data_IF_816365583474
#
_entry.id   IF_816365583474
#
_cell.length_a   1.000
_cell.length_b   1.000
_cell.length_c   1.000
_cell.angle_alpha   90.00
_cell.angle_beta   90.00
_cell.angle_gamma   90.00
#
_symmetry.space_group_name_H-M   'P 1'
#
loop_
_entity.id
_entity.type
_entity.pdbx_description
1 polymer ?
#
# COMPACT_ATOMS: atom_id res chain seq x y z
N UNK A 1 -25.16 -19.07 -9.56
CA UNK A 1 -24.55 -19.03 -8.23
C UNK A 1 -25.68 -17.89 -7.39
N UNK A 2 -25.02 -18.49 -5.82
CA UNK A 2 -25.83 -17.78 -5.18
C UNK A 2 -25.09 -16.76 -4.40
N UNK A 3 -25.55 -15.62 -4.25
CA UNK A 3 -24.41 -14.54 -3.52
C UNK A 3 -24.99 -13.68 -2.48
N UNK A 4 -23.99 -14.51 -1.18
CA UNK A 4 -24.65 -13.32 0.21
C UNK A 4 -23.44 -12.19 0.27
N UNK A 5 -23.76 -11.02 1.08
CA UNK A 5 -23.18 -10.04 1.20
C UNK A 5 -23.38 -10.14 2.56
N UNK A 6 -22.21 -10.08 3.81
CA UNK A 6 -21.70 -10.10 5.01
C UNK A 6 -20.89 -8.90 5.66
N UNK A 7 -21.44 -8.46 6.57
CA UNK A 7 -20.50 -7.47 7.34
C UNK A 7 -20.13 -8.17 8.80
N UNK A 8 -19.26 -7.34 9.32
CA UNK A 8 -18.94 -7.63 10.37
C UNK A 8 -17.64 -9.58 10.33
N UNK A 9 -17.62 -9.51 8.85
CA UNK A 9 -16.73 -10.45 8.67
C UNK A 9 -15.29 -10.94 9.74
N UNK A 10 -15.58 -11.85 10.71
CA UNK A 10 -14.30 -12.60 11.62
C UNK A 10 -12.82 -11.81 11.38
N UNK A 11 -12.45 -10.93 11.49
CA UNK A 11 -11.08 -10.76 11.13
C UNK A 11 -9.46 -11.81 10.97
N UNK A 12 -9.35 -12.68 11.10
CA UNK A 12 -9.01 -13.71 10.95
C UNK A 12 -9.85 -14.74 9.84
N UNK A 13 -10.48 -14.65 9.31
CA UNK A 13 -11.25 -15.52 8.45
C UNK A 13 -10.93 -13.96 6.87
N UNK A 14 -10.62 -12.78 7.45
CA UNK A 14 -10.59 -12.11 6.61
C UNK A 14 -9.34 -11.87 6.17
N UNK A 15 -8.16 -11.93 6.90
CA UNK A 15 -7.01 -11.95 7.34
C UNK A 15 -6.39 -12.83 5.92
N UNK A 16 -6.93 -13.92 6.17
CA UNK A 16 -6.80 -15.34 5.68
C UNK A 16 -7.13 -15.24 3.60
N UNK A 17 -8.44 -14.37 3.72
CA UNK A 17 -8.74 -13.94 2.09
C UNK A 17 -7.74 -13.64 2.04
N UNK A 18 -7.44 -12.27 2.40
CA UNK A 18 -6.57 -11.38 1.89
C UNK A 18 -5.09 -11.76 1.60
N UNK A 19 -4.89 -12.50 2.36
CA UNK A 19 -3.00 -12.88 2.27
C UNK A 19 -2.76 -14.21 1.01
N UNK A 20 -3.78 -14.42 0.75
CA UNK A 20 -4.21 -15.48 -0.13
C UNK A 20 -4.79 -15.00 -1.40
N UNK A 21 -5.11 -13.72 -2.00
CA UNK A 21 -5.55 -13.05 -2.69
C UNK A 21 -4.25 -12.29 -3.79
N UNK A 22 -4.06 -13.00 -4.93
CA UNK A 22 -2.67 -12.46 -6.06
C UNK A 22 -2.45 -11.23 -5.84
N UNK A 23 -3.67 -10.26 -6.02
CA UNK A 23 -3.34 -9.11 -6.01
C UNK A 23 -4.08 -8.45 -4.82
N UNK A 24 -3.11 -7.41 -3.79
CA UNK A 24 -3.67 -7.00 -2.46
C UNK A 24 -2.40 -6.30 -1.97
N UNK A 25 -3.22 -5.38 -1.23
CA UNK A 25 -1.57 -4.85 -0.34
C UNK A 25 -2.02 -5.17 1.34
N UNK A 26 -1.37 -4.78 1.96
CA UNK A 26 -1.04 -4.79 3.40
C UNK A 26 -1.98 -3.71 4.52
N UNK A 27 -2.42 -2.83 3.29
CA UNK A 27 -3.39 -2.12 3.67
C UNK A 27 -4.57 -2.09 3.77
N UNK A 28 -5.16 -3.50 3.37
CA UNK A 28 -6.35 -4.32 3.24
C UNK A 28 -6.08 -5.21 4.53
N UNK A 29 -5.23 -5.93 5.21
CA UNK A 29 -5.08 -6.62 6.12
C UNK A 29 -5.65 -5.82 7.32
N UNK A 30 -6.37 -6.50 8.77
CA UNK A 30 -6.70 -6.67 10.25
C UNK A 30 -5.69 -5.92 10.63
N UNK A 31 -4.44 -6.17 10.51
CA UNK A 31 -3.01 -5.57 11.16
C UNK A 31 -2.96 -4.24 10.68
N UNK A 32 -3.74 -3.65 9.41
CA UNK A 32 -3.35 -2.09 9.43
C UNK A 32 -4.49 -1.11 9.68
N UNK A 33 -5.54 -1.81 10.68
CA UNK A 33 -6.80 -1.17 11.28
C UNK A 33 -5.92 -0.55 12.55
N UNK A 34 -5.47 -1.78 13.31
CA UNK A 34 -4.53 -1.55 14.44
C UNK A 34 -3.29 -0.16 14.47
N UNK A 35 -3.42 0.13 13.18
CA UNK A 35 -2.83 1.35 12.98
C UNK A 35 -2.81 2.63 12.72
N UNK A 36 -4.21 2.19 12.62
CA UNK A 36 -5.46 3.64 11.98
C UNK A 36 -6.41 3.73 13.20
N UNK A 37 -5.86 3.41 14.24
CA UNK A 37 -6.60 3.84 15.80
C UNK A 37 -7.59 5.24 15.61
N UNK A 38 -7.16 5.75 14.73
CA UNK A 38 -8.27 7.19 14.92
C UNK A 38 -9.62 6.89 14.11
N UNK A 39 -9.85 5.81 13.68
CA UNK A 39 -10.45 5.41 12.49
C UNK A 39 -11.35 3.70 13.24
N UNK A 40 -12.34 3.61 12.98
CA UNK A 40 -13.10 2.95 13.22
C UNK A 40 -12.60 1.67 12.14
N UNK A 41 -12.95 0.92 12.36
CA UNK A 41 -12.68 -0.22 10.86
C UNK A 41 -13.90 -1.24 10.70
N UNK A 42 -14.27 -1.78 10.01
CA UNK A 42 -14.98 -3.05 9.92
C UNK A 42 -15.02 -3.76 8.50
N UNK A 43 -14.48 -5.02 8.33
CA UNK A 43 -14.68 -6.39 7.40
C UNK A 43 -16.33 -6.74 6.69
N UNK A 44 -16.41 -6.62 5.15
CA UNK A 44 -17.50 -6.84 4.60
C UNK A 44 -17.30 -7.62 3.41
N UNK A 45 -18.02 -8.51 3.23
CA UNK A 45 -17.76 -9.22 1.93
C UNK A 45 -18.95 -9.97 0.70
N UNK A 46 -18.83 -10.48 0.06
CA UNK A 46 -19.42 -11.17 -0.88
C UNK A 46 -19.09 -12.68 -0.93
N UNK A 47 -19.68 -13.52 -0.45
CA UNK A 47 -19.67 -14.65 -0.74
C UNK A 47 -20.29 -15.36 -1.79
N UNK A 48 -19.77 -16.22 -2.50
CA UNK A 48 -20.27 -17.28 -3.23
C UNK A 48 -20.17 -18.70 -2.66
N UNK A 49 -21.00 -19.69 -3.21
CA UNK A 49 -21.43 -20.89 -2.30
C UNK A 49 -20.29 -20.98 -1.12
N UNK A 50 -20.55 -20.00 0.06
CA UNK A 50 -19.51 -20.09 1.51
C UNK A 50 -18.14 -19.75 1.21
N UNK A 51 -17.85 -19.28 -0.09
CA UNK A 51 -16.26 -18.97 -0.30
C UNK A 51 -16.04 -17.20 -0.33
N UNK A 52 -15.62 -16.52 0.34
CA UNK A 52 -15.92 -15.34 0.13
C UNK A 52 -15.17 -15.00 -1.14
N UNK A 53 -15.53 -14.13 -1.68
CA UNK A 53 -14.56 -13.81 -3.44
C UNK A 53 -14.81 -12.46 -3.69
N UNK A 54 -15.09 -11.74 -2.91
CA UNK A 54 -14.45 -10.20 -2.62
C UNK A 54 -14.97 -9.50 -1.39
N UNK A 55 -14.06 -8.53 -0.77
CA UNK A 55 -13.86 -8.12 0.26
C UNK A 55 -13.41 -6.97 0.54
N UNK A 56 -13.79 -5.96 1.61
CA UNK A 56 -13.00 -4.75 1.95
C UNK A 56 -12.84 -4.59 3.47
N UNK A 57 -12.21 -3.93 3.97
CA UNK A 57 -11.71 -3.18 5.27
C UNK A 57 -11.85 -2.09 5.43
N UNK A 58 -12.88 -1.45 5.65
CA UNK A 58 -13.34 -0.24 5.58
C UNK A 58 -12.64 0.75 7.12
N UNK A 59 -12.00 1.96 6.75
CA UNK A 59 -11.88 2.71 7.30
C UNK A 59 -13.25 3.62 7.30
N UNK A 60 -13.79 3.98 9.26
CA UNK A 60 -14.57 4.70 9.29
C UNK A 60 -14.06 5.95 9.85
N UNK A 61 -14.15 6.76 9.51
CA UNK A 61 -14.39 8.48 10.28
C UNK A 61 -15.09 8.97 10.44
N UNK A 62 -16.08 9.21 11.41
CA UNK A 62 -16.69 10.42 11.77
C UNK A 62 -16.30 11.77 11.27
N UNK A 63 -17.20 12.24 10.89
CA UNK A 63 -17.62 13.52 10.61
C UNK A 63 -18.34 14.33 11.37
N UNK A 64 -18.66 15.75 10.82
CA UNK A 64 -19.74 16.51 11.77
C UNK A 64 -21.41 16.32 11.19
N UNK A 65 -22.10 16.02 12.24
CA UNK A 65 -23.39 16.21 12.71
C UNK A 65 -23.93 14.38 12.13
N UNK A 66 -23.05 13.16 12.85
CA UNK A 66 -22.63 11.87 13.09
C UNK A 66 -22.67 11.60 11.65
N UNK A 67 -22.17 12.31 10.66
CA UNK A 67 -21.77 11.95 9.43
C UNK A 67 -20.88 10.98 9.41
N UNK A 68 -20.59 10.10 8.26
CA UNK A 68 -19.32 9.39 7.99
C UNK A 68 -18.66 9.38 6.58
N UNK A 69 -17.09 9.30 6.96
CA UNK A 69 -16.15 8.89 5.59
C UNK A 69 -16.08 7.41 5.39
N UNK A 70 -16.30 6.76 4.62
CA UNK A 70 -16.06 5.16 4.41
C UNK A 70 -14.74 5.77 3.66
N UNK A 71 -13.55 4.98 3.96
CA UNK A 71 -11.90 4.72 3.11
C UNK A 71 -11.95 3.33 3.29
N UNK A 72 -11.52 3.00 1.79
CA UNK A 72 -10.66 1.61 1.70
C UNK A 72 -9.88 1.27 0.86
N UNK A 73 -8.61 1.55 1.84
CA UNK A 73 -7.42 1.99 1.59
C UNK A 73 -7.07 0.48 0.72
N UNK A 74 -6.37 0.67 -0.54
CA UNK A 74 -5.87 -0.32 -1.68
C UNK A 74 -7.04 -1.38 -2.06
N UNK A 75 -8.22 -1.19 -2.25
CA UNK A 75 -9.30 -1.57 -1.79
C UNK A 75 -10.36 -1.50 -3.17
N UNK A 76 -11.13 -2.26 -3.74
CA UNK A 76 -11.50 -3.41 -2.77
C UNK A 76 -10.61 -4.67 -2.85
N UNK A 77 -10.45 -6.06 -2.63
CA UNK A 77 -9.82 -7.25 -2.12
C UNK A 77 -10.94 -8.03 -3.43
N UNK A 78 -10.94 -8.07 -4.58
CA UNK A 78 -11.50 -9.18 -5.74
C UNK A 78 -10.96 -8.71 -7.05
N UNK A 79 -11.43 -10.21 -8.09
CA UNK A 79 -11.24 -10.05 -9.14
C UNK A 79 -12.28 -9.34 -9.93
N UNK A 80 -11.88 -8.21 -10.48
CA UNK A 80 -12.07 -6.83 -11.26
C UNK A 80 -12.91 -7.89 -12.82
N UNK A 81 -12.35 -8.74 -12.85
CA UNK A 81 -13.10 -9.53 -14.39
C UNK A 81 -13.93 -10.50 -13.74
N UNK A 82 -14.94 -10.61 -12.91
CA UNK A 82 -16.12 -10.75 -12.48
C UNK A 82 -17.03 -9.90 -12.43
N UNK A 83 -17.80 -9.67 -13.38
CA UNK A 83 -18.87 -8.20 -13.19
C UNK A 83 -19.98 -8.80 -12.08
N UNK A 84 -20.89 -9.70 -12.11
CA UNK A 84 -21.92 -9.90 -11.28
C UNK A 84 -21.28 -9.79 -9.76
N UNK A 85 -19.98 -10.31 -9.52
CA UNK A 85 -19.76 -10.53 -8.35
C UNK A 85 -19.18 -8.64 -8.53
N UNK A 86 -18.88 -7.79 -8.31
CA UNK A 86 -18.73 -6.75 -8.45
C UNK A 86 -19.82 -5.69 -8.11
N UNK A 87 -20.40 -5.70 -9.40
CA UNK A 87 -21.84 -5.42 -9.33
C UNK A 87 -22.71 -5.41 -8.03
N UNK A 88 -22.76 -6.81 -7.29
CA UNK A 88 -23.64 -7.30 -6.03
C UNK A 88 -22.84 -6.37 -4.99
N UNK A 89 -21.46 -6.84 -4.93
CA UNK A 89 -20.55 -6.55 -3.50
C UNK A 89 -20.73 -4.71 -3.48
N UNK A 90 -20.82 -3.87 -4.70
CA UNK A 90 -20.58 -2.59 -4.75
C UNK A 90 -22.38 -1.97 -4.29
N UNK A 91 -23.10 -2.73 -4.96
CA UNK A 91 -24.34 -2.09 -4.65
C UNK A 91 -24.80 -2.55 -3.10
N UNK A 92 -24.22 -3.88 -2.24
CA UNK A 92 -24.88 -3.79 -0.86
C UNK A 92 -23.47 -3.15 0.08
N UNK A 93 -22.36 -2.79 -0.51
CA UNK A 93 -21.41 -1.94 0.22
C UNK A 93 -22.13 -0.54 0.35
N UNK A 94 -22.91 -0.22 -0.80
CA UNK A 94 -23.61 1.36 -0.66
C UNK A 94 -24.67 0.98 0.14
N UNK A 95 -25.77 0.35 -0.16
CA UNK A 95 -26.73 0.42 0.98
C UNK A 95 -25.87 0.36 2.59
N UNK A 96 -25.26 -0.49 3.04
CA UNK A 96 -24.56 -0.91 4.19
C UNK A 96 -23.49 0.75 4.84
N UNK A 97 -22.49 1.34 3.50
CA UNK A 97 -22.37 2.67 4.03
C UNK A 97 -23.82 3.88 4.37
N UNK A 98 -24.79 3.89 3.52
CA UNK A 98 -25.92 4.95 3.72
C UNK A 98 -26.47 4.34 5.05
N UNK A 99 -27.04 2.78 5.49
CA UNK A 99 -27.25 2.66 6.39
C UNK A 99 -26.47 2.82 7.79
N UNK A 100 -24.97 2.98 7.79
CA UNK A 100 -24.18 3.66 8.81
C UNK A 100 -24.04 5.18 9.09
N UNK A 101 -24.59 5.56 7.94
CA UNK A 101 -24.28 7.03 8.18
C UNK A 101 -23.13 7.93 7.09
N UNK A 102 -22.51 6.83 6.83
CA UNK A 102 -21.61 7.01 5.17
C UNK A 102 -21.90 8.42 4.29
N UNK A 103 -21.47 9.57 4.09
CA UNK A 103 -22.04 10.36 2.93
C UNK A 103 -21.18 10.48 1.64
N UNK A 104 -19.55 9.69 2.42
CA UNK A 104 -18.99 9.22 0.71
C UNK A 104 -18.40 7.81 0.91
N UNK A 105 -17.92 7.21 0.01
CA UNK A 105 -17.03 5.82 0.08
C UNK A 105 -16.01 6.35 -1.13
N UNK A 106 -15.12 6.59 -0.58
CA UNK A 106 -12.98 6.27 -0.96
C UNK A 106 -12.42 5.35 -0.96
N UNK A 107 -12.17 4.93 -2.20
CA UNK A 107 -11.94 4.23 -3.00
C UNK A 107 -10.44 4.51 -3.69
N UNK A 108 -9.08 3.46 -3.30
CA UNK A 108 -7.94 3.62 -4.32
C UNK A 108 -7.47 2.44 -4.61
N UNK A 109 -8.03 1.60 -5.42
CA UNK A 109 -7.68 -0.07 -6.35
C UNK A 109 -6.07 -0.31 -5.92
N UNK A 110 -5.77 -1.37 -5.42
CA UNK A 110 -4.17 -1.70 -5.81
C UNK A 110 -3.99 -2.41 -7.24
N UNK A 111 -4.49 -1.36 -8.21
CA UNK A 111 -4.71 -2.06 -9.86
C UNK A 111 -3.10 -1.03 -10.19
N UNK A 112 -2.28 -2.04 -11.07
CA UNK A 112 -1.12 -1.53 -11.61
C UNK A 112 -1.40 -1.15 -13.33
N UNK A 113 -1.75 -0.03 -13.16
CA UNK A 113 -1.94 0.52 -14.48
C UNK A 113 -0.48 0.21 -16.02
N UNK A 114 0.78 0.34 -15.28
CA UNK A 114 1.52 0.29 -16.22
C UNK A 114 2.69 0.18 -15.53
N UNK A 115 3.79 -0.70 -15.84
CA UNK A 115 5.21 -0.70 -15.30
C UNK A 115 6.29 -0.52 -16.61
N UNK A 116 7.51 -0.13 -16.25
CA UNK A 116 8.21 -0.09 -17.36
C UNK A 116 9.48 0.75 -16.42
N UNK A 117 10.85 -0.11 -17.00
CA UNK A 117 12.27 0.14 -16.81
C UNK A 117 12.39 1.73 -17.01
N UNK A 118 13.43 2.25 -15.60
CA UNK A 118 13.32 3.67 -15.72
C UNK A 118 14.06 4.14 -16.48
N UNK A 119 15.21 3.61 -17.30
CA UNK A 119 15.99 3.91 -18.28
C UNK A 119 15.08 3.96 -19.63
N UNK A 120 13.99 3.12 -19.89
CA UNK A 120 12.86 3.38 -21.50
C UNK A 120 12.26 4.88 -20.62
N UNK A 121 11.67 4.74 -19.52
CA UNK A 121 10.76 5.93 -19.23
C UNK A 121 12.07 6.88 -19.25
N UNK A 122 12.92 7.28 -19.11
CA UNK A 122 14.17 8.51 -19.28
C UNK A 122 14.31 8.41 -20.97
N UNK A 123 14.66 7.39 -21.51
CA UNK A 123 14.93 7.42 -22.83
C UNK A 123 13.78 7.66 -24.29
N UNK A 124 12.49 7.28 -23.23
CA UNK A 124 11.45 8.12 -24.04
C UNK A 124 10.61 9.35 -23.26
N UNK A 125 11.04 10.39 -22.63
CA UNK A 125 10.97 11.34 -21.93
C UNK A 125 9.39 11.04 -21.57
N UNK A 126 8.78 10.11 -20.97
CA UNK A 126 8.10 10.00 -20.04
C UNK A 126 6.54 9.83 -20.94
N UNK A 127 6.73 9.19 -22.02
CA UNK A 127 5.87 9.59 -23.20
C UNK A 127 5.47 8.85 -23.45
N UNK A 128 5.32 6.77 -23.29
CA UNK A 128 4.79 5.75 -23.58
C UNK A 128 5.27 5.16 -22.49
N UNK A 129 4.41 4.62 -22.02
CA UNK A 129 4.80 3.53 -20.67
C UNK A 129 3.31 2.08 -21.40
N UNK A 130 4.25 1.49 -22.11
CA UNK A 130 3.81 0.34 -22.48
C UNK A 130 2.96 -0.39 -21.08
N UNK A 131 1.40 -0.61 -21.96
CA UNK A 131 0.67 -1.49 -21.06
C UNK A 131 1.16 -2.98 -20.97
N UNK A 132 1.90 -3.81 -19.94
CA UNK A 132 2.63 -4.83 -19.94
C UNK A 132 1.32 -6.05 -18.83
N UNK A 133 0.01 -5.60 -19.02
CA UNK A 133 -0.88 -5.83 -17.36
C UNK A 133 -2.02 -6.69 -18.52
N UNK A 134 -2.06 -8.02 -18.17
CA UNK A 134 -3.36 -8.76 -18.12
C UNK A 134 -4.69 -8.44 -17.53
N UNK A 135 -5.05 -6.83 -17.01
CA UNK A 135 -5.93 -5.85 -17.06
C UNK A 135 -5.96 -4.62 -17.62
N UNK A 136 -6.97 -4.70 -18.26
CA UNK A 136 -7.45 -3.05 -18.90
C UNK A 136 -7.73 -2.39 -17.71
N UNK A 137 -7.52 -1.46 -16.91
CA UNK A 137 -7.34 -0.52 -16.06
C UNK A 137 -8.41 0.49 -16.52
N UNK A 138 -8.20 1.30 -18.03
CA UNK A 138 -9.37 1.73 -18.70
C UNK A 138 -11.18 0.97 -18.54
N UNK A 139 -10.89 0.00 -18.94
CA UNK A 139 -11.60 -1.12 -18.73
C UNK A 139 -12.43 -0.68 -17.30
N UNK A 140 -11.66 -1.45 -16.16
CA UNK A 140 -12.24 -0.77 -14.72
C UNK A 140 -12.43 0.34 -13.78
N UNK A 141 -11.93 0.90 -14.55
CA UNK A 141 -12.35 2.58 -14.50
C UNK A 141 -14.04 2.97 -14.72
N UNK A 142 -13.71 2.98 -16.20
CA UNK A 142 -15.55 2.93 -16.33
C UNK A 142 -16.66 1.56 -16.23
N UNK A 143 -15.80 0.53 -15.55
CA UNK A 143 -16.83 -0.29 -14.42
C UNK A 143 -17.22 0.48 -13.19
N UNK A 144 -16.20 1.34 -12.78
CA UNK A 144 -16.27 2.04 -10.83
C UNK A 144 -17.33 3.02 -11.56
N UNK A 145 -17.14 3.54 -12.62
CA UNK A 145 -17.60 4.76 -12.52
C UNK A 145 -19.33 4.49 -13.38
N UNK A 146 -19.37 3.35 -14.06
CA UNK A 146 -20.87 3.20 -14.28
C UNK A 146 -21.79 1.57 -13.01
N UNK A 147 -20.51 1.58 -11.94
CA UNK A 147 -21.27 1.54 -10.92
C UNK A 147 -21.69 2.80 -9.70
N UNK A 148 -21.09 3.85 -9.96
CA UNK A 148 -21.41 4.97 -9.62
C UNK A 148 -20.14 5.53 -8.63
N UNK A 149 -19.21 5.37 -9.03
CA UNK A 149 -17.77 5.78 -8.66
C UNK A 149 -17.83 7.12 -9.38
N UNK A 150 -16.63 8.31 -9.32
CA UNK A 150 -16.66 9.32 -9.71
C UNK A 150 -14.68 9.35 -9.61
N UNK A 151 -14.26 9.31 -10.94
CA UNK A 151 -12.93 8.68 -10.67
C UNK A 151 -12.12 10.38 -10.81
N UNK A 152 -11.22 10.44 -9.40
CA UNK A 152 -11.00 11.71 -9.24
C UNK A 152 -9.66 12.33 -10.18
N UNK A 153 -9.57 11.24 -11.37
CA UNK A 153 -8.14 11.88 -12.07
C UNK A 153 -6.73 11.16 -11.97
N UNK A 154 -5.94 11.32 -12.52
CA UNK A 154 -4.74 10.48 -12.59
C UNK A 154 -3.54 12.05 -12.00
N UNK A 155 -3.66 11.94 -10.92
CA UNK A 155 -3.19 13.47 -10.12
C UNK A 155 -1.47 12.90 -10.07
N UNK A 156 -0.32 13.91 -10.61
CA UNK A 156 1.17 13.17 -10.16
C UNK A 156 1.56 13.77 -8.85
N UNK A 157 0.75 14.44 -8.10
CA UNK A 157 1.66 15.06 -7.08
C UNK A 157 1.07 13.99 -5.30
N UNK A 158 1.75 14.23 -5.11
CA UNK A 158 1.39 13.32 -3.76
C UNK A 158 0.69 14.12 -3.06
N UNK A 159 -0.53 13.59 -2.76
CA UNK A 159 -1.66 14.09 -1.85
C UNK A 159 -2.26 13.40 -0.51
N UNK A 160 -2.23 13.93 0.41
CA UNK A 160 -2.48 13.28 1.52
C UNK A 160 -3.95 12.77 1.71
N UNK A 161 -5.11 13.01 1.33
CA UNK A 161 -6.31 11.85 1.13
C UNK A 161 -5.85 10.71 -0.25
N UNK A 162 -4.94 10.46 -0.93
CA UNK A 162 -4.93 9.11 -1.39
C UNK A 162 -3.60 8.74 -1.27
N UNK A 163 -3.33 7.03 -1.68
CA UNK A 163 -2.13 6.76 -1.80
C UNK A 163 -1.27 6.87 -3.39
N UNK A 164 0.00 7.24 -2.89
CA UNK A 164 0.95 7.63 -3.73
C UNK A 164 0.66 6.97 -4.85
N UNK A 165 0.39 7.60 -6.29
CA UNK A 165 -0.02 6.74 -7.45
C UNK A 165 1.26 5.88 -8.00
N UNK A 166 2.07 6.77 -7.74
CA UNK A 166 3.53 6.00 -8.58
C UNK A 166 4.91 5.35 -7.55
N UNK A 167 4.96 4.40 -7.66
CA UNK A 167 5.68 3.67 -6.72
C UNK A 167 7.10 3.31 -7.75
N UNK A 168 8.10 3.56 -7.35
CA UNK A 168 9.37 2.63 -7.84
C UNK A 168 10.17 1.44 -7.06
N UNK A 169 10.02 0.73 -7.52
CA UNK A 169 10.08 -0.92 -7.17
C UNK A 169 11.72 -1.56 -7.79
N UNK A 170 12.28 -2.78 -6.88
CA UNK A 170 13.57 -3.02 -7.20
C UNK A 170 12.36 -4.81 -6.93
N UNK A 171 12.98 -5.38 -8.27
CA UNK A 171 12.78 -6.97 -8.24
C UNK A 171 13.89 -7.44 -6.93
N UNK A 172 13.63 -8.59 -6.15
CA UNK A 172 14.61 -9.08 -5.10
C UNK A 172 14.51 -10.75 -6.29
N UNK A 173 13.41 -10.98 -7.24
CA UNK A 173 13.79 -12.23 -7.70
C UNK A 173 14.31 -12.04 -9.34
N UNK A 174 14.08 -13.18 -9.96
CA UNK A 174 14.81 -12.99 -11.22
C UNK A 174 13.36 -13.56 -12.07
N UNK A 175 13.45 -13.80 -13.24
CA UNK A 175 12.18 -13.77 -14.30
C UNK A 175 11.43 -14.92 -14.08
N UNK A 176 12.47 -15.93 -13.54
CA UNK A 176 12.06 -17.53 -13.01
C UNK A 176 11.73 -17.54 -11.83
N UNK A 177 11.69 -16.69 -11.07
CA UNK A 177 11.02 -16.76 -9.45
C UNK A 177 11.89 -16.48 -8.44
N UNK A 178 13.23 -17.07 -8.47
CA UNK A 178 14.42 -17.71 -7.82
C UNK A 178 14.69 -16.10 -7.39
N UNK A 179 15.12 -15.75 -5.48
CA UNK A 179 15.22 -15.07 -5.37
C UNK A 179 17.07 -14.73 -5.58
N UNK A 180 17.44 -13.30 -6.10
CA UNK A 180 18.59 -12.86 -6.24
C UNK A 180 19.91 -13.49 -5.15
N UNK A 181 20.93 -13.79 -5.79
CA UNK A 181 22.21 -13.98 -4.50
C UNK A 181 22.31 -12.18 -4.41
N UNK A 182 23.23 -12.04 -3.83
CA UNK A 182 23.80 -10.32 -3.25
C UNK A 182 24.32 -9.90 -4.75
N UNK A 183 25.40 -10.80 -5.33
CA UNK A 183 26.16 -10.44 -6.63
C UNK A 183 25.40 -10.12 -7.50
N UNK A 184 24.29 -10.67 -8.18
CA UNK A 184 23.63 -11.01 -8.82
C UNK A 184 22.64 -9.54 -9.04
N UNK A 185 21.86 -9.02 -7.42
CA UNK A 185 20.80 -7.98 -6.94
C UNK A 185 21.89 -6.98 -7.51
N UNK A 186 23.31 -7.11 -6.94
CA UNK A 186 24.28 -5.86 -7.38
C UNK A 186 23.91 -5.46 -8.36
N UNK A 187 24.11 -6.21 -9.49
CA UNK A 187 24.55 -6.33 -10.77
C UNK A 187 23.11 -5.64 -11.56
N UNK A 188 22.13 -5.69 -11.15
CA UNK A 188 20.81 -5.01 -11.52
C UNK A 188 20.57 -3.87 -11.66
N UNK A 189 21.30 -3.08 -10.71
CA UNK A 189 21.72 -1.59 -10.29
C UNK A 189 22.35 -1.04 -11.35
N UNK A 190 22.07 0.26 -11.76
CA UNK A 190 23.19 1.63 -12.75
C UNK A 190 24.43 1.17 -12.25
N UNK A 191 25.12 1.56 -12.76
CA UNK A 191 26.49 1.55 -12.57
C UNK A 191 27.03 2.63 -11.44
N UNK A 192 26.13 3.93 -11.16
CA UNK A 192 26.59 5.24 -10.68
C UNK A 192 26.08 4.51 -9.43
N UNK A 193 24.76 3.66 -9.13
CA UNK A 193 24.66 3.19 -8.01
C UNK A 193 25.43 2.04 -7.19
N UNK A 194 26.08 1.10 -8.52
CA UNK A 194 26.86 0.27 -7.51
C UNK A 194 27.85 0.71 -7.11
N UNK A 195 28.53 2.22 -7.82
CA UNK A 195 29.67 2.82 -7.27
C UNK A 195 29.64 3.42 -6.37
N UNK A 196 28.43 3.70 -6.00
CA UNK A 196 27.60 4.24 -4.16
C UNK A 196 27.68 3.22 -3.35
N UNK A 197 26.94 2.08 -3.39
CA UNK A 197 27.13 0.83 -2.54
C UNK A 197 28.38 0.56 -2.26
N UNK A 198 29.69 1.02 -3.20
CA UNK A 198 31.16 0.58 -2.95
C UNK A 198 31.92 1.80 -2.14
N UNK A 199 31.00 3.15 -2.09
CA UNK A 199 32.00 3.71 -1.48
C UNK A 199 31.59 3.69 0.18
N UNK A 200 31.09 3.39 0.33
CA UNK A 200 30.28 3.25 2.03
C UNK A 200 30.72 2.07 2.59
N UNK A 201 31.49 1.65 2.84
CA UNK A 201 31.80 0.71 3.93
C UNK A 201 32.58 1.12 5.04
N UNK A 202 32.26 -0.16 5.85
CA UNK A 202 32.67 0.02 7.18
C UNK A 202 34.30 0.88 7.46
N UNK A 203 35.23 0.29 6.77
CA UNK A 203 36.49 0.99 6.83
C UNK A 203 36.77 2.49 6.43
N UNK A 204 35.37 2.99 6.08
CA UNK A 204 35.19 4.32 5.77
C UNK A 204 34.57 5.19 6.95
N UNK A 205 34.15 4.45 8.20
CA UNK A 205 33.11 4.71 9.30
C UNK A 205 31.53 4.31 9.12
N UNK A 206 31.15 3.90 7.49
CA UNK A 206 29.57 3.84 7.54
C UNK A 206 29.28 2.56 8.04
N UNK A 207 28.98 2.29 8.66
CA UNK A 207 27.56 0.83 9.20
C UNK A 207 26.15 1.08 8.95
N UNK A 208 25.83 -0.14 8.35
CA UNK A 208 24.26 -0.95 8.30
C UNK A 208 24.01 -1.75 9.22
N UNK A 209 23.11 -1.58 10.23
CA UNK A 209 21.81 -2.44 10.68
C UNK A 209 20.81 -2.31 10.76
N UNK A 210 20.62 -3.10 11.34
CA UNK A 210 18.50 -3.04 11.08
C UNK A 210 17.99 -3.72 12.21
N UNK A 211 17.05 -3.39 12.51
CA UNK A 211 16.25 -3.50 13.94
C UNK A 211 14.95 -3.56 13.83
N UNK A 212 14.52 -5.04 14.67
CA UNK A 212 12.49 -5.32 14.90
C UNK A 212 12.23 -4.55 16.42
N UNK A 213 12.93 -3.90 16.85
CA UNK A 213 13.01 -3.52 18.03
C UNK A 213 12.13 -2.59 18.29
N UNK A 214 10.65 -2.27 18.56
CA UNK A 214 10.09 -0.90 18.39
C UNK A 214 11.08 0.17 19.50
N UNK A 215 11.57 0.31 19.88
CA UNK A 215 12.71 1.36 21.21
C UNK A 215 13.56 1.76 20.18
N UNK A 216 13.83 1.33 19.20
CA UNK A 216 14.71 2.22 18.48
C UNK A 216 13.96 3.22 17.51
N UNK A 217 12.74 3.04 16.78
CA UNK A 217 11.74 4.13 16.61
C UNK A 217 12.52 5.43 16.95
N UNK A 218 12.89 5.73 18.18
CA UNK A 218 13.21 7.18 18.31
C UNK A 218 14.37 7.43 17.69
N UNK A 219 15.46 6.55 17.29
CA UNK A 219 16.33 6.87 16.26
C UNK A 219 16.16 7.28 14.80
N UNK A 220 15.05 6.32 14.78
CA UNK A 220 14.43 7.04 13.28
C UNK A 220 14.11 8.67 13.32
N UNK A 221 12.82 8.71 14.38
CA UNK A 221 11.94 9.91 14.80
C UNK A 221 13.63 11.07 14.79
N UNK A 222 14.50 10.60 15.43
CA UNK A 222 15.76 11.87 15.55
C UNK A 222 15.94 12.63 14.09
N UNK A 223 16.10 11.34 13.08
CA UNK A 223 16.26 11.61 11.61
C UNK A 223 15.16 12.19 11.21
N UNK A 224 14.07 12.11 11.15
CA UNK A 224 12.61 12.14 10.81
C UNK A 224 13.00 14.25 10.89
N UNK A 225 12.60 13.96 12.26
CA UNK A 225 12.74 15.45 12.88
C UNK A 225 13.37 16.69 11.69
N UNK A 226 14.67 16.09 11.98
CA UNK A 226 15.50 17.06 10.58
C UNK A 226 15.17 16.78 9.62
N UNK A 227 14.83 16.09 9.06
CA UNK A 227 13.75 15.72 7.81
C UNK A 227 12.85 17.03 7.83
N UNK A 228 11.99 17.17 8.68
CA UNK A 228 10.67 18.07 9.14
C UNK A 228 11.17 19.39 8.75
N UNK A 229 12.61 19.52 9.56
CA UNK A 229 13.07 21.17 10.01
C UNK A 229 13.11 21.64 8.34
N UNK A 230 13.90 20.71 8.00
CA UNK A 230 14.56 21.12 6.69
C UNK A 230 13.83 21.09 5.37
N UNK A 231 12.67 20.69 5.47
CA UNK A 231 12.10 20.75 4.33
C UNK A 231 10.32 20.92 4.37
N UNK A 232 10.11 21.74 5.66
CA UNK A 232 8.81 22.19 6.37
C UNK A 232 7.89 21.71 6.14
N UNK A 233 8.08 20.41 6.49
CA UNK A 233 6.40 19.25 6.11
C UNK A 233 6.39 18.67 7.79
N UNK A 234 5.46 18.11 8.12
CA UNK A 234 4.67 17.32 8.61
C UNK A 234 5.31 15.76 8.42
N UNK A 235 5.82 14.44 9.10
CA UNK A 235 6.06 13.86 9.00
C UNK A 235 5.16 12.39 10.26
N UNK A 236 5.40 11.71 10.09
CA UNK A 236 4.84 10.80 10.86
C UNK A 236 5.17 10.77 12.43
N UNK A 237 4.44 10.55 13.42
CA UNK A 237 5.13 10.59 14.61
C UNK A 237 5.69 9.22 15.33
N UNK A 238 6.42 9.25 16.54
CA UNK A 238 6.99 8.38 16.81
C UNK A 238 5.86 6.98 17.45
N UNK A 239 4.37 7.39 17.84
CA UNK A 239 3.11 6.56 18.02
C UNK A 239 3.11 6.01 17.34
N UNK A 240 3.15 6.57 15.75
CA UNK A 240 2.46 6.07 14.48
C UNK A 240 3.46 4.89 14.34
N UNK A 241 4.60 4.68 14.25
CA UNK A 241 5.55 3.61 14.15
C UNK A 241 6.00 2.57 15.31
N UNK A 242 5.68 3.28 16.01
CA UNK A 242 5.59 1.96 17.07
C UNK A 242 4.46 1.50 16.97
N UNK A 243 3.29 1.92 16.64
CA UNK A 243 1.52 0.96 16.19
C UNK A 243 2.25 0.09 14.89
N UNK A 244 2.91 0.50 14.12
CA UNK A 244 3.22 -0.03 13.00
C UNK A 244 3.85 -1.22 13.58
N UNK A 245 5.23 -1.19 14.13
CA UNK A 245 6.35 -2.06 14.34
C UNK A 245 5.11 -3.05 15.30
N UNK A 246 4.06 -2.67 16.11
CA UNK A 246 3.29 -3.59 16.90
C UNK A 246 1.98 -4.64 16.13
N UNK A 247 2.23 -3.82 14.83
CA UNK A 247 0.78 -4.47 14.53
C UNK A 247 1.81 -5.53 13.31
N UNK A 248 2.74 -5.29 12.63
CA UNK A 248 3.57 -6.35 11.86
C UNK A 248 4.64 -6.90 12.46
N UNK A 249 4.74 -7.38 12.99
CA UNK A 249 6.04 -7.76 14.72
C UNK A 249 7.00 -8.49 13.37
N UNK A 250 6.59 -9.21 12.69
CA UNK A 250 7.34 -9.99 11.91
C UNK A 250 7.71 -9.77 10.72
N UNK A 251 7.07 -8.69 10.14
CA UNK A 251 7.54 -8.06 8.77
C UNK A 251 7.88 -6.17 8.63
N UNK A 252 7.82 -5.76 10.33
CA UNK A 252 8.12 -4.13 10.39
C UNK A 252 9.93 -4.55 10.83
N UNK A 253 10.28 -3.45 9.54
CA UNK A 253 11.57 -3.60 10.10
C UNK A 253 12.58 -2.26 9.55
N UNK A 254 12.94 -1.88 10.87
CA UNK A 254 14.20 -0.84 10.54
C UNK A 254 15.53 -0.87 9.95
N UNK A 255 16.11 0.18 9.14
CA UNK A 255 16.71 -0.16 8.29
C UNK A 255 17.73 1.13 9.09
N UNK A 256 19.27 1.38 9.34
CA UNK A 256 19.75 2.34 9.72
C UNK A 256 21.16 2.23 9.11
N UNK A 257 21.71 3.39 8.54
CA UNK A 257 22.79 3.52 8.00
C UNK A 257 23.58 4.52 9.04
N UNK A 258 24.68 4.23 10.14
CA UNK A 258 24.93 4.86 10.93
C UNK A 258 26.82 5.57 10.26
N UNK A 259 27.08 6.54 10.81
CA UNK A 259 28.29 7.20 10.41
C UNK A 259 29.26 7.28 11.85
N UNK A 260 30.45 6.64 11.90
CA UNK A 260 31.54 7.03 12.72
C UNK A 260 32.25 8.39 11.85
N UNK A 261 32.14 9.30 12.89
CA UNK A 261 32.48 11.02 12.20
C UNK A 261 34.05 10.95 12.08
N UNK A 262 34.77 10.18 13.58
CA UNK A 262 36.08 10.72 13.23
C UNK A 262 36.38 9.65 12.14
N UNK A 263 35.97 8.40 12.22
CA UNK A 263 36.40 7.62 11.19
C UNK A 263 36.40 8.08 9.50
N UNK A 264 35.24 8.53 9.62
CA UNK A 264 34.76 9.20 8.30
C UNK A 264 35.49 10.71 7.84
N UNK A 265 35.75 11.23 8.53
CA UNK A 265 36.85 12.40 8.63
C UNK A 265 37.95 12.13 7.96
#
# INVERSE_FOLDING_TARGET
MKYQFKTGIDSKEYDKFVRNFPSTSFMQTPAWSLVKTAWDNDYVGLYSDKKLVCGAMILKRNLFLGKKLFYIPRGFVTSYDNDEALKIFVKELKKYAKKNGAIDIKIDPFICFSEDNIQNIKKNKGIEVRKTFTLDTDKIVKKLENLGFVHGGFKKEVNAYIQPRYTMAISLRDKDGNFYEKEELRRTFPKNTRNYIGKYHEDRGVYFSYSTNKEDVKDLISVLNCTEERQHIALRSEKYFKKLMDAFPDNAVLFFARVDIDKYI
#
